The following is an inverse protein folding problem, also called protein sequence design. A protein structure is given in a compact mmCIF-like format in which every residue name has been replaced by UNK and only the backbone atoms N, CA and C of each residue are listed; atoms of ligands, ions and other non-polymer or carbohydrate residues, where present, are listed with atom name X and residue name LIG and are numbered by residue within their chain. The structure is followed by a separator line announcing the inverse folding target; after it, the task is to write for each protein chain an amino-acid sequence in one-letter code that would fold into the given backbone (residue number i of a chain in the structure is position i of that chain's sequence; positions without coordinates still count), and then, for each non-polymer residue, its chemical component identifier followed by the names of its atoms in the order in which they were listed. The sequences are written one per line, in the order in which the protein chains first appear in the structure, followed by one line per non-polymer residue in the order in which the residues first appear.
data_IF_934969280089
#
_entry.id   IF_934969280089
#
_cell.length_a   1.000
_cell.length_b   1.000
_cell.length_c   1.000
_cell.angle_alpha   90.00
_cell.angle_beta   90.00
_cell.angle_gamma   90.00
#
_symmetry.space_group_name_H-M   'P 1'
#
loop_
_entity.id
_entity.type
_entity.pdbx_description
1 polymer ?
#
# COMPACT_ATOMS: atom_id res chain seq x y z
N UNK A 1 -18.26 5.39 6.31
CA UNK A 1 -17.13 4.32 6.75
C UNK A 1 -16.73 4.35 7.94
N UNK A 2 -16.73 2.74 8.23
CA UNK A 2 -16.31 3.01 9.67
C UNK A 2 -14.97 2.52 9.78
N UNK A 3 -14.24 2.45 11.14
CA UNK A 3 -12.79 2.39 10.95
C UNK A 3 -12.19 1.14 10.80
N UNK A 4 -13.22 -0.27 10.58
CA UNK A 4 -12.87 -1.16 9.96
C UNK A 4 -13.20 -1.16 8.59
N UNK A 5 -13.87 -0.36 7.89
CA UNK A 5 -14.09 -0.71 6.65
C UNK A 5 -12.67 0.17 5.79
N UNK A 6 -12.20 1.58 6.38
CA UNK A 6 -11.23 2.31 6.31
C UNK A 6 -9.75 1.21 6.56
N UNK A 7 -9.96 0.61 6.92
CA UNK A 7 -8.73 -0.36 7.46
C UNK A 7 -8.80 -1.89 6.32
N UNK A 8 -9.96 -1.86 6.06
CA UNK A 8 -10.06 -3.12 5.03
C UNK A 8 -9.83 -2.41 3.84
N UNK A 9 -10.20 -1.09 3.55
CA UNK A 9 -9.69 -0.91 2.01
C UNK A 9 -8.38 -0.28 1.92
N UNK A 10 -7.96 0.26 3.48
CA UNK A 10 -6.06 0.52 2.88
C UNK A 10 -5.81 -1.04 2.96
N UNK A 11 -5.78 -1.94 3.70
CA UNK A 11 -4.87 -3.39 3.37
C UNK A 11 -5.30 -3.49 2.02
N UNK A 12 -6.56 -3.61 1.07
CA UNK A 12 -6.91 -4.48 0.15
C UNK A 12 -6.02 -3.30 -1.20
N UNK A 13 -5.91 -2.05 -0.89
CA UNK A 13 -5.15 -1.38 -1.77
C UNK A 13 -3.47 -1.41 -1.64
N UNK A 14 -3.07 -1.81 -0.25
CA UNK A 14 -1.47 -1.73 -0.04
C UNK A 14 -1.31 -4.10 -1.12
N UNK A 15 -2.66 -4.59 -1.09
CA UNK A 15 -2.02 -5.76 -1.54
C UNK A 15 -2.55 -5.69 -2.92
N UNK A 16 -2.96 -5.28 -3.51
CA UNK A 16 -3.24 -4.59 -4.65
C UNK A 16 -1.46 -4.27 -5.77
N UNK A 17 -1.07 -3.37 -4.60
CA UNK A 17 -0.23 -2.60 -4.76
C UNK A 17 1.34 -3.38 -4.65
N UNK A 18 1.27 -4.28 -3.46
CA UNK A 18 2.19 -5.61 -3.39
C UNK A 18 2.26 -6.63 -4.70
N UNK A 19 1.25 -6.68 -4.75
CA UNK A 19 0.90 -7.69 -6.02
C UNK A 19 1.91 -6.89 -7.16
N UNK A 20 1.32 -5.96 -8.12
CA UNK A 20 2.29 -5.21 -8.53
C UNK A 20 3.66 -5.84 -8.26
N UNK A 21 3.79 -4.50 -7.37
CA UNK A 21 5.36 -4.58 -7.31
C UNK A 21 6.19 -6.31 -7.03
N UNK A 22 5.59 -7.46 -6.96
CA UNK A 22 6.57 -8.01 -7.22
C UNK A 22 6.66 -8.82 -8.61
N UNK A 23 5.98 -7.88 -9.14
CA UNK A 23 6.24 -8.09 -10.88
C UNK A 23 7.80 -7.63 -11.57
N UNK A 24 8.15 -6.78 -10.86
CA UNK A 24 9.36 -5.95 -10.62
C UNK A 24 10.07 -6.05 -10.00
N UNK A 25 11.72 -5.31 -10.57
CA UNK A 25 12.27 -5.85 -9.25
C UNK A 25 13.52 -4.38 -9.26
N UNK A 26 12.97 -3.28 -10.18
CA UNK A 26 13.46 -2.21 -10.29
C UNK A 26 13.01 -1.16 -9.75
N UNK A 27 14.34 -0.56 -8.66
CA UNK A 27 13.58 1.08 -7.29
C UNK A 27 12.93 1.96 -8.47
N UNK A 28 13.09 2.39 -9.87
CA UNK A 28 12.06 2.95 -10.49
C UNK A 28 10.87 3.04 -10.98
N UNK A 29 10.85 1.50 -11.03
CA UNK A 29 9.58 0.55 -11.13
C UNK A 29 8.65 0.71 -10.13
N UNK A 30 9.60 0.72 -8.67
CA UNK A 30 8.46 0.48 -7.69
C UNK A 30 8.30 1.98 -6.98
N UNK A 31 8.79 2.97 -7.32
CA UNK A 31 8.84 3.84 -7.24
C UNK A 31 7.49 4.74 -8.20
N UNK A 32 7.01 4.41 -9.32
CA UNK A 32 6.57 4.67 -10.12
C UNK A 32 5.14 3.52 -9.85
N UNK A 33 5.13 2.83 -9.72
CA UNK A 33 3.53 1.32 -9.27
C UNK A 33 3.49 2.58 -7.81
N UNK A 34 4.35 2.50 -6.87
CA UNK A 34 4.04 3.68 -5.49
C UNK A 34 2.75 4.94 -5.81
N UNK A 35 3.52 5.59 -6.89
CA UNK A 35 2.90 6.50 -7.52
C UNK A 35 1.32 6.17 -8.05
N UNK A 36 1.26 5.33 -8.71
CA UNK A 36 0.17 4.97 -8.70
C UNK A 36 -0.86 4.44 -7.97
N UNK A 37 -0.74 3.85 -7.12
CA UNK A 37 -1.48 3.57 -6.22
C UNK A 37 -1.83 4.51 -4.96
N UNK A 38 -0.77 5.62 -4.75
CA UNK A 38 -0.95 6.62 -4.18
C UNK A 38 -2.43 7.59 -3.90
N UNK A 39 -3.07 7.91 -4.86
CA UNK A 39 -4.00 8.84 -5.38
C UNK A 39 -5.48 8.05 -4.56
N UNK A 40 -5.31 6.30 -5.17
CA UNK A 40 -6.24 5.63 -4.49
C UNK A 40 -6.22 5.34 -3.43
N UNK A 41 -4.99 5.41 -2.63
CA UNK A 41 -4.78 5.07 -1.09
C UNK A 41 -5.46 6.76 -0.35
N UNK A 42 -4.98 7.63 -0.69
CA UNK A 42 -5.01 9.40 -0.24
C UNK A 42 -6.46 9.34 0.91
N UNK A 43 -8.06 9.15 -0.21
CA UNK A 43 -9.15 8.94 0.66
C UNK A 43 -9.14 8.57 1.46
N UNK A 44 -8.24 7.02 1.90
CA UNK A 44 -8.74 6.42 2.82
C UNK A 44 -7.62 6.40 3.89
N UNK A 45 -6.75 7.66 4.07
CA UNK A 45 -5.40 8.16 4.56
C UNK A 45 -5.82 9.34 5.34
N UNK A 46 -6.78 8.78 6.78
CA UNK A 46 -7.04 10.35 7.80
C UNK A 46 -5.93 10.13 8.48
N UNK A 47 -4.79 9.73 8.44
CA UNK A 47 -3.40 9.46 9.60
C UNK A 47 -2.57 10.87 8.63
N UNK A 48 -1.94 11.47 10.06
CA UNK A 48 -1.12 12.75 9.84
C UNK A 48 -0.03 13.02 9.06
N UNK A 49 0.15 11.50 8.52
CA UNK A 49 1.51 10.56 7.50
C UNK A 49 1.11 11.12 6.08
N UNK A 50 1.70 11.29 4.86
CA UNK A 50 1.93 11.17 3.82
C UNK A 50 1.40 9.79 3.08
N UNK A 51 0.18 9.97 2.35
CA UNK A 51 -0.71 8.65 1.83
C UNK A 51 0.61 7.95 1.20
N UNK A 52 1.42 7.82 0.70
CA UNK A 52 2.78 7.27 0.02
C UNK A 52 3.19 6.92 0.57
N UNK A 53 3.67 7.43 2.44
CA UNK A 53 4.31 7.13 3.34
C UNK A 53 3.71 5.67 3.87
N UNK A 54 2.04 6.01 4.29
CA UNK A 54 1.33 5.08 4.75
C UNK A 54 1.56 3.78 3.97
N UNK A 55 0.75 4.03 2.70
CA UNK A 55 1.04 2.90 1.83
C UNK A 55 2.04 2.19 2.17
N UNK A 56 3.46 2.56 1.76
CA UNK A 56 4.70 1.90 2.24
C UNK A 56 4.67 1.40 3.07
N UNK A 57 4.19 1.71 3.98
CA UNK A 57 4.58 0.79 5.55
C UNK A 57 3.17 -0.05 5.47
N UNK A 58 2.17 -0.18 5.09
CA UNK A 58 1.38 -1.48 4.68
C UNK A 58 2.10 -2.19 3.69
N UNK A 59 2.34 -1.81 2.55
CA UNK A 59 3.06 -2.97 1.80
C UNK A 59 4.16 -3.90 2.33
N UNK A 60 4.80 -3.13 3.10
CA UNK A 60 5.89 -3.39 3.68
C UNK A 60 5.52 -4.45 5.04
N UNK A 61 4.14 -4.35 5.39
CA UNK A 61 3.79 -5.24 6.53
C UNK A 61 2.70 -6.34 5.89
N UNK A 62 3.02 -6.25 5.07
CA UNK A 62 2.15 -7.52 4.05
C UNK A 62 2.78 -8.20 3.34
N UNK A 63 4.21 -7.89 3.16
CA UNK A 63 5.27 -8.45 2.44
C UNK A 63 6.03 -9.32 3.36
N UNK A 64 6.01 -9.05 4.58
CA UNK A 64 6.57 -9.55 5.57
C UNK A 64 5.41 -10.69 6.39
N UNK A 65 4.09 -10.59 6.36
CA UNK A 65 2.91 -11.31 6.75
C UNK A 65 3.37 -12.64 5.61
N UNK A 66 3.62 -12.18 4.45
CA UNK A 66 3.80 -13.22 3.41
C UNK A 66 4.88 -14.75 3.60
N UNK A 67 5.86 -13.47 3.99
CA UNK A 67 7.31 -14.14 4.37
C UNK A 67 7.62 -15.07 5.45
N UNK A 68 6.47 -15.23 6.51
CA UNK A 68 6.37 -15.28 7.96
C UNK A 68 5.11 -16.39 8.42
N UNK A 69 4.36 -16.48 6.90
CA UNK A 69 3.32 -17.72 6.91
C UNK A 69 3.55 -18.62 6.19
#
# INVERSE_FOLDING_TARGET
MTPQEAENGRRRIARDCLTELMQYTSDEQHTAILDKYTPKFKPLNHLRFPAKRVLGYYVRTLQKEMKDG
#
